data_IF_386527818186
#
_entry.id   IF_386527818186
#
_cell.length_a   1.000
_cell.length_b   1.000
_cell.length_c   1.000
_cell.angle_alpha   90.00
_cell.angle_beta   90.00
_cell.angle_gamma   90.00
#
_symmetry.space_group_name_H-M   'P 1'
#
loop_
_entity.id
_entity.type
_entity.pdbx_description
1 polymer ?
#
# COMPACT_ATOMS: atom_id res chain seq x y z
N UNK A 1 20.30 8.44 22.07
CA UNK A 1 19.88 9.26 21.20
C UNK A 1 19.94 8.36 20.04
N UNK A 2 18.69 9.01 19.19
CA UNK A 2 18.36 7.81 18.23
C UNK A 2 19.24 8.16 17.25
N UNK A 3 19.38 7.54 16.01
CA UNK A 3 19.78 8.00 14.73
C UNK A 3 19.20 9.39 14.60
N UNK A 4 17.69 9.24 14.18
CA UNK A 4 16.50 10.32 13.93
C UNK A 4 17.61 11.86 14.76
N UNK A 5 17.66 11.85 16.08
CA UNK A 5 17.99 13.07 16.77
C UNK A 5 19.32 13.66 15.99
N UNK A 6 20.31 12.72 15.90
CA UNK A 6 21.22 13.19 15.11
C UNK A 6 21.12 13.63 14.10
N UNK A 7 20.10 12.83 13.15
CA UNK A 7 19.99 13.40 11.94
C UNK A 7 19.51 14.46 11.76
N UNK A 8 18.34 15.29 12.69
CA UNK A 8 17.97 16.55 12.81
C UNK A 8 18.62 17.32 13.25
N UNK A 9 19.34 17.26 14.18
CA UNK A 9 20.44 18.21 14.62
C UNK A 9 21.89 18.47 13.34
N UNK A 10 21.91 17.44 12.31
CA UNK A 10 22.45 17.65 11.42
C UNK A 10 21.94 17.98 10.34
N UNK A 11 20.65 18.56 9.45
CA UNK A 11 19.88 18.70 8.60
C UNK A 11 19.77 20.30 9.09
N UNK A 12 19.34 20.76 10.29
CA UNK A 12 19.61 22.00 11.04
C UNK A 12 21.06 22.69 11.07
N UNK A 13 21.75 22.03 11.62
CA UNK A 13 23.27 22.63 11.74
C UNK A 13 23.85 23.08 10.27
N UNK A 14 23.25 23.14 9.23
CA UNK A 14 23.80 23.62 8.10
C UNK A 14 22.46 25.05 7.62
N UNK A 15 21.43 24.99 8.00
CA UNK A 15 20.67 26.29 8.18
C UNK A 15 20.89 27.59 8.85
N UNK A 16 21.76 26.85 9.79
CA UNK A 16 22.40 28.47 11.27
C UNK A 16 23.81 27.81 10.46
N UNK A 17 24.88 28.97 10.02
CA UNK A 17 26.38 29.14 9.87
C UNK A 17 26.56 29.07 11.23
N UNK A 18 26.70 28.16 11.66
CA UNK A 18 27.49 28.16 13.14
C UNK A 18 29.04 27.32 12.47
N UNK A 19 30.09 28.56 11.75
CA UNK A 19 31.81 28.29 11.45
C UNK A 19 32.36 27.79 13.11
N UNK A 20 32.83 26.44 12.52
CA UNK A 20 33.67 25.96 13.54
C UNK A 20 33.40 24.86 14.30
N UNK A 21 32.25 23.55 14.22
CA UNK A 21 32.02 22.21 14.69
C UNK A 21 32.38 21.75 12.88
N UNK A 22 33.74 21.00 13.18
CA UNK A 22 34.42 20.19 12.44
C UNK A 22 33.23 18.76 12.36
N UNK A 23 32.62 18.53 10.81
CA UNK A 23 31.98 17.83 10.62
C UNK A 23 32.23 15.95 10.32
N UNK A 24 31.92 15.66 11.79
CA UNK A 24 32.55 13.98 11.80
C UNK A 24 32.74 13.48 9.90
N UNK A 25 33.34 12.45 9.68
CA UNK A 25 33.29 12.09 8.15
C UNK A 25 31.65 10.75 8.19
N UNK A 26 31.43 11.77 7.54
CA UNK A 26 30.02 11.42 7.08
C UNK A 26 29.97 10.00 6.39
N UNK A 27 28.90 9.20 6.99
CA UNK A 27 28.90 7.64 6.10
C UNK A 27 27.93 7.72 4.76
N UNK A 28 28.32 7.42 3.62
CA UNK A 28 28.15 7.78 2.50
C UNK A 28 26.63 7.84 2.52
N UNK A 29 25.63 6.39 3.25
CA UNK A 29 24.22 6.10 3.81
C UNK A 29 23.78 7.62 4.24
N UNK A 30 24.17 8.25 5.22
CA UNK A 30 23.83 9.25 5.99
C UNK A 30 23.64 10.52 4.77
N UNK A 31 25.30 11.02 3.91
CA UNK A 31 25.19 12.03 2.85
C UNK A 31 23.53 11.72 1.87
N UNK A 32 24.01 11.03 1.63
CA UNK A 32 22.41 10.47 0.49
C UNK A 32 21.08 10.77 1.26
N UNK A 33 21.01 10.65 2.46
CA UNK A 33 19.89 10.78 3.13
C UNK A 33 19.68 12.72 2.88
N UNK A 34 20.39 13.39 3.41
CA UNK A 34 20.15 14.34 3.09
C UNK A 34 20.23 14.97 2.32
N UNK A 35 20.75 14.56 1.22
CA UNK A 35 20.91 15.20 -0.66
C UNK A 35 19.49 14.89 -0.71
N UNK A 36 18.86 13.49 -0.54
CA UNK A 36 17.63 13.38 -1.12
C UNK A 36 16.57 14.56 -0.36
N UNK A 37 16.66 14.23 0.93
CA UNK A 37 15.71 15.41 1.66
C UNK A 37 16.16 16.85 1.12
N UNK A 38 16.70 17.48 1.34
CA UNK A 38 17.03 18.78 0.25
C UNK A 38 16.24 18.88 -0.83
N UNK A 39 16.75 17.56 -1.73
CA UNK A 39 15.78 17.93 -3.19
C UNK A 39 14.69 17.84 -3.07
N UNK A 40 14.01 16.97 -2.20
CA UNK A 40 12.38 16.95 -2.12
C UNK A 40 11.89 17.61 -1.23
N UNK A 41 13.03 18.53 -0.16
CA UNK A 41 12.46 20.13 0.67
C UNK A 41 12.57 21.31 -0.64
N UNK A 42 13.34 21.52 -1.48
CA UNK A 42 13.07 22.09 -2.74
C UNK A 42 11.88 21.92 -3.64
N UNK A 43 11.87 20.66 -4.27
CA UNK A 43 10.65 20.23 -4.77
C UNK A 43 9.35 20.68 -4.11
N UNK A 44 9.26 20.54 -2.74
CA UNK A 44 7.88 21.22 -2.05
C UNK A 44 7.57 22.26 -2.03
N UNK A 45 8.80 22.92 -2.10
CA UNK A 45 9.06 24.71 -2.04
C UNK A 45 8.20 25.31 -3.50
N UNK A 46 8.85 24.83 -4.53
CA UNK A 46 8.56 24.45 -5.53
C UNK A 46 7.44 24.55 -6.67
N UNK A 47 6.70 23.49 -5.49
CA UNK A 47 5.32 22.81 -6.00
C UNK A 47 4.08 22.71 -5.36
N UNK A 48 4.74 23.49 -3.87
CA UNK A 48 3.92 24.42 -3.51
C UNK A 48 2.89 25.52 -3.56
N UNK A 49 1.58 25.08 -3.21
CA UNK A 49 0.64 26.22 -3.73
C UNK A 49 -0.12 26.50 -2.91
N UNK A 50 0.25 27.64 -2.71
CA UNK A 50 -1.11 28.68 -1.70
C UNK A 50 -1.92 29.57 -1.89
N UNK A 51 -3.38 29.05 -2.24
CA UNK A 51 -4.12 30.32 -3.31
C UNK A 51 -4.41 31.54 -1.93
N UNK A 52 -4.68 32.76 -2.22
CA UNK A 52 -4.96 33.63 -1.47
C UNK A 52 -6.18 33.44 -0.55
N UNK A 53 -5.84 33.56 0.28
CA UNK A 53 -6.85 32.98 1.90
C UNK A 53 -7.07 31.34 1.74
N UNK A 54 -6.48 30.92 1.34
CA UNK A 54 -7.03 29.67 1.80
C UNK A 54 -5.84 28.69 2.12
N UNK A 55 -6.04 26.87 2.75
CA UNK A 55 -4.98 26.10 2.82
C UNK A 55 -3.31 25.83 1.45
N UNK A 56 -3.18 25.56 2.21
CA UNK A 56 -1.96 25.21 1.78
C UNK A 56 -1.58 23.91 0.93
N UNK A 57 -1.34 23.50 -0.57
CA UNK A 57 -1.40 22.33 -1.13
C UNK A 57 -0.48 21.78 -1.52
N UNK A 58 0.29 20.76 -1.15
CA UNK A 58 1.70 20.12 -1.36
C UNK A 58 1.57 18.52 -2.12
N UNK A 59 2.36 18.33 -2.86
CA UNK A 59 2.28 16.89 -3.36
C UNK A 59 2.52 15.95 -2.38
N UNK A 60 1.57 14.42 -2.53
CA UNK A 60 0.95 13.58 -1.74
C UNK A 60 2.29 12.42 -2.04
N UNK A 61 2.70 11.96 -2.73
CA UNK A 61 3.77 11.46 -3.22
C UNK A 61 4.89 11.59 -3.81
N UNK A 62 6.26 11.37 -3.69
CA UNK A 62 7.22 12.01 -4.06
C UNK A 62 8.56 10.38 -4.73
N UNK A 63 8.33 10.77 -5.98
CA UNK A 63 9.54 9.22 -6.38
C UNK A 63 10.64 10.13 -6.84
N UNK A 64 11.87 9.20 -5.70
CA UNK A 64 13.03 9.46 -6.19
C UNK A 64 13.42 8.21 -6.58
N UNK A 65 14.20 8.61 -7.61
CA UNK A 65 14.77 7.51 -8.83
C UNK A 65 16.34 7.57 -8.53
N UNK A 66 17.03 6.85 -8.29
CA UNK A 66 17.82 6.03 -8.20
C UNK A 66 18.73 5.49 -9.46
N UNK A 67 19.66 5.74 -9.40
CA UNK A 67 21.19 4.81 -10.61
C UNK A 67 20.76 3.88 -10.54
N UNK A 68 21.11 2.56 -10.95
CA UNK A 68 21.18 1.69 -10.53
C UNK A 68 22.44 0.88 -9.85
N UNK A 69 23.89 1.73 -10.20
CA UNK A 69 24.58 1.15 -9.11
C UNK A 69 24.14 1.70 -7.65
N UNK A 70 23.67 3.04 -7.15
CA UNK A 70 23.31 3.68 -5.96
C UNK A 70 21.76 2.03 -5.92
N UNK A 71 21.29 1.94 -6.48
CA UNK A 71 19.99 0.51 -6.02
C UNK A 71 20.50 -0.72 -5.58
N UNK A 72 21.41 -0.87 -6.35
CA UNK A 72 22.07 -2.23 -5.93
C UNK A 72 22.76 -2.47 -4.57
N UNK A 73 23.04 -0.58 -3.94
CA UNK A 73 23.98 -0.52 -2.32
C UNK A 73 22.54 -0.87 -1.41
N UNK A 74 21.41 -0.59 -1.95
CA UNK A 74 19.92 -0.19 -1.15
C UNK A 74 18.74 -1.15 -1.74
N UNK A 75 19.46 -2.43 -1.17
CA UNK A 75 18.54 -3.80 -0.89
C UNK A 75 18.28 -3.63 0.08
N UNK A 76 17.06 -4.70 0.46
CA UNK A 76 16.65 -5.67 1.79
C UNK A 76 16.44 -4.74 2.55
N UNK A 77 16.82 -4.81 3.83
CA UNK A 77 16.30 -4.17 4.62
C UNK A 77 16.69 -2.90 4.84
N UNK A 78 18.06 -2.56 4.29
CA UNK A 78 18.26 -1.02 4.20
C UNK A 78 17.73 0.24 3.47
N UNK A 79 16.87 -0.43 2.14
CA UNK A 79 15.72 -0.13 1.90
C UNK A 79 14.44 0.51 2.22
N UNK A 80 14.34 -0.56 2.99
CA UNK A 80 13.08 -0.33 4.31
C UNK A 80 13.58 0.85 4.70
N UNK A 81 14.44 0.68 5.86
CA UNK A 81 15.29 1.87 7.08
C UNK A 81 15.16 3.21 6.05
N UNK A 82 15.94 3.25 5.04
CA UNK A 82 15.55 4.53 4.29
C UNK A 82 14.16 5.08 3.91
N UNK A 83 13.67 4.47 3.03
CA UNK A 83 12.32 4.92 3.12
C UNK A 83 11.52 5.06 4.57
N UNK A 84 11.53 4.43 5.61
CA UNK A 84 11.29 4.86 6.45
C UNK A 84 11.64 6.02 7.17
N UNK A 85 13.13 6.20 7.27
CA UNK A 85 13.28 7.55 7.56
C UNK A 85 13.28 8.74 6.53
N UNK A 86 13.55 8.43 5.25
CA UNK A 86 12.72 9.53 4.88
C UNK A 86 11.44 10.07 4.69
N UNK A 87 11.02 9.16 5.35
CA UNK A 87 8.77 9.30 5.46
C UNK A 87 8.87 9.93 6.72
N UNK A 88 9.79 9.81 7.77
CA UNK A 88 9.37 10.57 9.13
C UNK A 88 10.32 11.92 8.79
N UNK A 89 11.49 12.34 8.26
CA UNK A 89 11.92 13.51 8.40
C UNK A 89 11.09 14.41 7.45
N UNK A 90 10.42 13.80 6.15
CA UNK A 90 9.88 14.54 4.98
C UNK A 90 8.20 15.01 6.01
N UNK A 91 7.86 13.83 6.95
CA UNK A 91 6.66 14.38 7.72
C UNK A 91 7.03 15.50 8.39
N UNK A 92 7.79 15.39 9.24
CA UNK A 92 8.18 16.85 9.90
C UNK A 92 8.47 18.06 9.23
N UNK A 93 8.68 18.05 8.21
CA UNK A 93 9.69 19.07 7.65
C UNK A 93 8.28 19.57 6.81
N UNK A 94 7.47 19.29 5.91
CA UNK A 94 6.59 19.47 5.56
C UNK A 94 5.79 20.15 6.17
N UNK A 95 5.44 19.59 7.30
CA UNK A 95 4.97 20.30 8.88
C UNK A 95 5.66 21.44 9.20
N UNK A 96 6.91 21.63 8.81
CA UNK A 96 7.36 23.02 9.81
C UNK A 96 7.31 24.20 8.55
N UNK A 97 7.33 23.99 7.12
CA UNK A 97 7.73 24.70 5.49
C UNK A 97 5.87 25.72 5.59
N UNK A 98 5.43 24.56 5.98
CA UNK A 98 3.44 25.09 6.12
C UNK A 98 3.31 25.97 7.02
N UNK A 99 4.06 25.74 7.71
CA UNK A 99 4.10 26.60 9.19
C UNK A 99 2.59 26.30 10.45
N UNK A 100 2.62 26.18 11.50
CA UNK A 100 1.78 25.31 12.48
C UNK A 100 0.45 26.03 12.10
N UNK A 101 0.19 27.38 11.88
CA UNK A 101 -0.58 27.67 11.36
C UNK A 101 -1.66 28.07 10.10
N UNK A 102 -0.95 26.98 9.52
CA UNK A 102 -1.82 26.50 7.68
C UNK A 102 -2.05 25.54 8.09
N UNK A 103 -3.42 25.11 8.08
CA UNK A 103 -3.87 23.62 8.05
C UNK A 103 -3.29 23.05 6.40
N UNK A 104 -2.77 22.05 6.70
CA UNK A 104 -2.50 20.54 5.66
C UNK A 104 -3.81 20.13 5.38
N UNK A 105 -3.66 20.10 4.16
CA UNK A 105 -5.20 19.31 3.64
C UNK A 105 -4.38 17.84 3.25
N UNK A 106 -3.46 17.34 3.35
CA UNK A 106 -2.70 16.41 3.38
C UNK A 106 -1.79 15.67 4.49
N UNK A 107 -2.71 15.21 4.88
CA UNK A 107 -2.22 13.75 6.32
C UNK A 107 -0.96 12.90 6.10
N UNK A 108 -0.53 12.19 4.84
CA UNK A 108 -0.03 11.39 4.40
C UNK A 108 1.36 11.75 3.48
N UNK A 109 1.84 11.35 3.34
CA UNK A 109 3.22 11.76 2.35
C UNK A 109 3.71 10.30 2.19
N UNK A 110 4.26 9.97 0.54
CA UNK A 110 4.63 8.64 0.15
C UNK A 110 5.88 8.95 0.09
N UNK A 111 6.90 8.34 -0.03
CA UNK A 111 8.09 8.22 -0.81
C UNK A 111 8.11 7.23 -1.12
N UNK A 112 8.23 7.04 -2.83
CA UNK A 112 8.48 5.39 -3.36
C UNK A 112 9.82 5.43 -4.07
N UNK A 113 10.74 4.99 -4.04
CA UNK A 113 12.52 4.71 -4.60
C UNK A 113 12.37 3.46 -5.70
N UNK A 114 12.72 4.57 -7.02
CA UNK A 114 12.76 3.70 -8.64
C UNK A 114 13.87 4.00 -9.04
N UNK A 115 14.26 3.12 -9.89
CA UNK A 115 15.30 2.96 -10.79
C UNK A 115 15.06 3.06 -11.73
N UNK A 116 16.23 4.48 -12.34
CA UNK A 116 16.48 5.13 -13.33
C UNK A 116 17.52 4.86 -14.19
N UNK A 117 17.84 4.34 -15.72
CA UNK A 117 18.75 3.65 -16.05
C UNK A 117 19.70 4.63 -16.75
N UNK A 118 19.00 5.95 -16.64
CA UNK A 118 19.61 6.65 -17.07
C UNK A 118 20.50 7.94 -16.33
N UNK A 119 20.38 7.43 -15.65
CA UNK A 119 21.14 8.15 -13.75
C UNK A 119 22.64 7.86 -13.64
N UNK A 120 23.63 8.73 -13.90
CA UNK A 120 24.80 8.24 -13.64
C UNK A 120 24.92 7.84 -12.13
N UNK A 121 25.52 7.31 -11.62
CA UNK A 121 26.24 6.84 -10.15
C UNK A 121 26.59 7.95 -9.30
N UNK A 122 25.76 8.00 -7.83
CA UNK A 122 25.55 8.80 -7.45
C UNK A 122 24.75 10.25 -7.82
N UNK A 123 23.73 9.89 -8.67
CA UNK A 123 22.81 11.32 -9.16
C UNK A 123 21.32 10.55 -8.87
N UNK A 124 20.83 11.21 -8.07
CA UNK A 124 19.56 11.00 -8.22
C UNK A 124 18.50 12.17 -8.61
N UNK A 125 17.47 12.28 -9.08
CA UNK A 125 16.38 12.98 -9.25
C UNK A 125 15.06 12.47 -8.31
N UNK A 126 14.38 13.49 -7.95
CA UNK A 126 13.20 14.32 -7.47
C UNK A 126 12.02 14.31 -8.15
N UNK A 127 10.94 13.77 -8.04
CA UNK A 127 9.62 14.08 -9.06
C UNK A 127 8.21 13.87 -8.32
N UNK A 128 7.86 15.13 -7.85
CA UNK A 128 6.34 15.47 -7.59
C UNK A 128 5.37 14.82 -8.20
N UNK A 129 4.53 14.02 -7.70
CA UNK A 129 3.59 13.42 -8.21
C UNK A 129 2.27 14.07 -7.38
N UNK A 130 1.36 15.14 -8.16
CA UNK A 130 0.56 15.58 -7.96
C UNK A 130 -0.80 14.80 -7.87
N UNK A 131 -0.80 13.92 -8.84
CA UNK A 131 -2.01 12.54 -9.62
C UNK A 131 -1.40 11.33 -9.33
N UNK A 132 -2.49 10.93 -8.37
CA UNK A 132 -2.02 8.94 -8.41
C UNK A 132 -2.82 8.38 -9.27
N UNK A 133 -3.11 8.94 -10.54
CA UNK A 133 -3.94 8.27 -11.42
C UNK A 133 -2.86 8.40 -12.93
N UNK A 134 -1.80 8.81 -12.69
CA UNK A 134 -0.95 8.46 -13.89
C UNK A 134 -0.48 7.38 -14.10
N UNK A 135 -0.68 6.72 -15.19
CA UNK A 135 -0.37 5.14 -15.89
C UNK A 135 1.34 4.81 -15.77
N UNK A 136 1.82 4.45 -15.04
CA UNK A 136 3.15 4.30 -14.77
C UNK A 136 3.36 2.89 -16.14
N UNK A 137 3.90 3.32 -17.21
CA UNK A 137 4.02 2.70 -18.40
C UNK A 137 5.24 1.66 -18.33
N UNK A 138 4.92 0.21 -17.71
CA UNK A 138 5.83 -0.87 -17.30
C UNK A 138 5.83 -1.05 -18.90
N UNK A 139 7.29 -1.44 -19.73
CA UNK A 139 7.54 -2.60 -20.86
C UNK A 139 7.65 -3.98 -19.78
N UNK A 140 6.82 -4.45 -20.13
CA UNK A 140 6.67 -6.40 -19.89
C UNK A 140 7.62 -7.18 -21.09
N UNK A 141 8.69 -8.18 -20.05
CA UNK A 141 9.50 -8.72 -21.08
C UNK A 141 8.61 -9.90 -21.22
N UNK A 142 9.18 -10.55 -22.29
CA UNK A 142 8.15 -11.45 -23.18
C UNK A 142 8.53 -12.91 -22.47
N UNK A 143 6.99 -13.58 -21.95
CA UNK A 143 7.06 -14.87 -21.11
C UNK A 143 7.64 -16.05 -22.04
N UNK A 144 7.91 -16.81 -21.50
CA UNK A 144 8.67 -18.57 -22.30
C UNK A 144 7.37 -19.26 -21.55
N UNK A 145 7.27 -19.94 -22.78
CA UNK A 145 6.34 -21.21 -23.05
C UNK A 145 6.64 -22.28 -21.69
N UNK A 146 5.84 -22.38 -20.87
CA UNK A 146 5.80 -23.67 -19.85
C UNK A 146 5.51 -25.59 -21.01
N UNK A 147 6.29 -26.35 -19.95
CA UNK A 147 6.30 -28.01 -20.44
C UNK A 147 5.58 -28.22 -19.06
N UNK A 148 4.44 -29.03 -19.62
CA UNK A 148 4.14 -30.09 -18.49
C UNK A 148 3.55 -31.26 -19.55
N UNK A 149 3.18 -32.41 -19.07
CA UNK A 149 3.68 -33.11 -17.46
C UNK A 149 3.84 -34.24 -17.40
N UNK A 150 4.42 -34.66 -16.10
CA UNK A 150 4.28 -36.35 -15.64
C UNK A 150 3.55 -36.51 -14.68
N UNK A 151 2.77 -37.75 -14.66
CA UNK A 151 1.91 -37.61 -13.66
C UNK A 151 2.57 -38.95 -12.60
N UNK A 152 2.23 -39.15 -11.34
CA UNK A 152 1.99 -40.69 -10.51
C UNK A 152 1.33 -40.30 -9.23
N UNK A 153 0.21 -40.59 -8.87
CA UNK A 153 -0.30 -41.47 -8.16
C UNK A 153 0.37 -41.52 -6.65
N UNK A 154 -0.30 -41.61 -5.10
CA UNK A 154 -0.70 -42.00 -4.28
C UNK A 154 -1.83 -41.78 -3.67
N UNK A 155 -2.61 -42.79 -3.14
CA UNK A 155 -3.80 -42.34 -2.31
C UNK A 155 -3.63 -42.90 -0.84
N UNK A 156 -3.80 -42.26 0.29
CA UNK A 156 -4.55 -42.89 1.44
C UNK A 156 -5.06 -41.65 2.20
N UNK A 157 -6.03 -42.21 2.39
CA UNK A 157 -7.06 -41.56 3.60
C UNK A 157 -7.99 -42.67 4.38
N UNK A 158 -8.42 -42.83 5.59
CA UNK A 158 -8.20 -42.16 6.47
C UNK A 158 -7.51 -42.25 8.31
N UNK A 159 -7.74 -41.07 9.40
CA UNK A 159 -8.58 -41.71 10.57
C UNK A 159 -8.51 -40.67 11.66
N UNK A 160 -9.44 -40.08 12.20
CA UNK A 160 -9.82 -39.13 13.56
C UNK A 160 -9.07 -39.28 14.84
N UNK A 161 -8.86 -38.24 15.36
CA UNK A 161 -9.06 -38.08 16.89
C UNK A 161 -8.09 -37.11 17.59
N UNK A 162 -8.49 -36.21 17.85
CA UNK A 162 -8.55 -34.97 18.96
C UNK A 162 -7.31 -34.59 19.56
N UNK A 163 -7.28 -33.69 20.06
CA UNK A 163 -6.72 -32.68 20.29
C UNK A 163 -7.17 -31.65 21.66
N UNK A 164 -8.15 -31.93 22.09
CA UNK A 164 -8.66 -31.40 23.14
C UNK A 164 -7.13 -29.86 23.74
N UNK A 165 -7.02 -28.73 23.08
CA UNK A 165 -6.44 -27.56 23.11
C UNK A 165 -7.77 -27.06 23.18
N UNK A 166 -7.48 -26.14 24.37
CA UNK A 166 -8.65 -25.36 24.34
C UNK A 166 -8.21 -24.46 24.01
N UNK A 167 -8.45 -24.08 22.85
CA UNK A 167 -8.28 -23.16 21.80
C UNK A 167 -9.67 -22.28 21.86
N UNK A 168 -9.09 -20.96 22.94
CA UNK A 168 -10.13 -19.69 22.14
C UNK A 168 -10.63 -19.82 20.95
N UNK A 169 -11.74 -19.97 19.95
CA UNK A 169 -12.02 -20.06 18.74
C UNK A 169 -12.31 -18.49 18.58
N UNK A 170 -11.59 -17.69 17.67
CA UNK A 170 -12.33 -16.40 17.81
C UNK A 170 -13.36 -16.90 17.18
N UNK A 171 -14.52 -16.40 17.97
CA UNK A 171 -15.84 -16.40 17.35
C UNK A 171 -16.06 -16.00 15.70
N UNK A 172 -16.04 -16.59 14.74
CA UNK A 172 -16.13 -16.56 13.54
C UNK A 172 -17.45 -15.25 13.00
N UNK A 173 -17.26 -14.05 12.96
CA UNK A 173 -18.19 -12.97 12.96
C UNK A 173 -19.58 -13.48 11.24
N UNK A 174 -18.33 -13.56 10.48
CA UNK A 174 -19.37 -13.77 8.92
C UNK A 174 -18.27 -14.68 8.52
N UNK A 175 -19.07 -15.21 7.36
CA UNK A 175 -18.38 -15.99 5.89
C UNK A 175 -18.57 -15.28 4.62
N UNK A 176 -17.84 -15.64 3.61
CA UNK A 176 -17.67 -14.94 2.59
C UNK A 176 -17.70 -16.29 1.86
N UNK A 177 -18.76 -16.48 0.62
CA UNK A 177 -18.76 -17.30 -0.24
C UNK A 177 -18.47 -16.77 -1.32
N UNK A 178 -17.08 -17.34 -2.38
CA UNK A 178 -16.95 -16.54 -3.58
C UNK A 178 -16.63 -17.49 -4.89
N UNK A 179 -17.01 -17.16 -5.84
CA UNK A 179 -17.46 -17.77 -6.92
C UNK A 179 -16.81 -16.83 -8.20
N UNK A 180 -16.19 -17.93 -8.62
CA UNK A 180 -15.31 -16.93 -10.54
C UNK A 180 -16.23 -17.40 -11.33
N UNK A 181 -16.41 -16.64 -11.95
CA UNK A 181 -17.33 -16.81 -13.42
C UNK A 181 -16.25 -17.30 -14.37
N UNK A 182 -17.14 -19.16 -14.41
CA UNK A 182 -16.20 -20.08 -15.18
C UNK A 182 -15.92 -21.30 -14.13
N UNK A 183 -15.90 -21.11 -13.09
CA UNK A 183 -15.26 -22.47 -12.32
C UNK A 183 -16.69 -22.76 -11.09
N UNK A 184 -16.39 -23.79 -11.02
CA UNK A 184 -17.63 -24.42 -10.58
C UNK A 184 -17.49 -24.67 -8.96
N UNK A 185 -16.16 -24.31 -8.77
CA UNK A 185 -15.66 -24.23 -7.12
C UNK A 185 -16.40 -23.13 -6.70
N UNK A 186 -17.00 -22.91 -5.58
CA UNK A 186 -17.47 -21.76 -4.52
C UNK A 186 -16.48 -22.30 -3.42
N UNK A 187 -15.57 -21.06 -2.74
CA UNK A 187 -14.45 -20.97 -2.15
C UNK A 187 -15.29 -20.37 -0.72
N UNK A 188 -15.52 -20.99 0.23
CA UNK A 188 -16.37 -20.25 1.47
C UNK A 188 -14.55 -19.81 2.48
N UNK A 189 -15.11 -18.51 2.37
CA UNK A 189 -13.78 -17.90 3.99
C UNK A 189 -14.55 -17.44 4.79
N UNK A 190 -13.84 -18.07 6.25
CA UNK A 190 -14.36 -17.82 7.48
C UNK A 190 -13.64 -16.70 8.01
N UNK A 191 -14.23 -15.03 8.40
CA UNK A 191 -13.46 -14.08 9.14
C UNK A 191 -14.09 -13.85 10.61
N UNK A 192 -13.01 -13.38 11.28
CA UNK A 192 -13.66 -13.50 12.95
C UNK A 192 -13.01 -11.94 13.30
N UNK A 193 -12.52 -10.67 12.13
CA UNK A 193 -11.98 -9.76 11.95
C UNK A 193 -13.23 -9.23 11.49
N UNK A 194 -13.83 -7.48 12.45
CA UNK A 194 -14.67 -6.95 11.91
C UNK A 194 -14.47 -6.19 10.40
N UNK A 195 -13.27 -5.87 9.93
CA UNK A 195 -13.14 -5.09 8.81
C UNK A 195 -12.10 -6.03 8.17
N UNK A 196 -11.87 -6.37 6.86
CA UNK A 196 -11.46 -7.10 5.90
C UNK A 196 -11.30 -6.38 4.29
N UNK A 197 -10.02 -6.75 4.17
CA UNK A 197 -9.88 -6.11 2.66
C UNK A 197 -9.90 -7.04 1.37
N UNK A 198 -10.51 -7.10 0.59
CA UNK A 198 -10.81 -7.65 -0.45
C UNK A 198 -10.12 -7.34 -1.59
N UNK A 199 -9.21 -8.24 -2.42
CA UNK A 199 -8.67 -7.47 -3.78
C UNK A 199 -7.87 -8.48 -4.44
N UNK A 200 -6.92 -8.32 -5.27
CA UNK A 200 -5.90 -9.19 -6.03
C UNK A 200 -4.68 -9.75 -5.14
N UNK A 201 -4.51 -8.67 -4.32
CA UNK A 201 -3.44 -8.54 -3.31
C UNK A 201 -2.02 -8.38 -4.29
N UNK A 202 -1.06 -8.50 -3.47
CA UNK A 202 0.76 -8.16 -4.22
C UNK A 202 1.24 -8.79 -3.30
N UNK A 203 2.63 -8.85 -3.55
CA UNK A 203 3.56 -9.13 -2.33
C UNK A 203 4.16 -8.12 -1.41
N UNK A 204 3.74 -7.04 -1.66
CA UNK A 204 3.77 -6.10 -0.93
C UNK A 204 2.67 -5.38 0.00
N UNK A 205 1.56 -6.01 -1.08
CA UNK A 205 0.32 -5.73 -0.36
C UNK A 205 -0.68 -7.07 -0.09
N UNK A 206 -0.66 -7.51 1.36
CA UNK A 206 -1.20 -8.39 1.91
C UNK A 206 -3.24 -8.11 1.80
N UNK A 207 -3.71 -8.97 1.43
CA UNK A 207 -5.75 -8.72 1.48
C UNK A 207 -6.02 -10.13 2.41
N UNK A 208 -6.91 -10.09 3.07
CA UNK A 208 -7.92 -10.76 3.60
C UNK A 208 -8.45 -11.54 3.05
N UNK A 209 -9.25 -11.33 1.94
CA UNK A 209 -9.66 -11.98 0.89
C UNK A 209 -9.30 -11.51 -0.51
N UNK A 210 -8.23 -12.81 -1.01
CA UNK A 210 -7.31 -12.53 -2.13
C UNK A 210 -8.39 -13.04 -3.34
N UNK A 211 -9.04 -12.11 -4.34
CA UNK A 211 -9.30 -12.28 -5.72
C UNK A 211 -8.04 -12.42 -6.88
N UNK A 212 -7.75 -14.34 -6.36
CA UNK A 212 -6.48 -14.03 -7.96
C UNK A 212 -7.23 -14.81 -9.03
N UNK A 213 -6.20 -14.39 -10.28
CA UNK A 213 -6.28 -14.99 -11.74
C UNK A 213 -7.51 -13.75 -12.45
N UNK A 214 -7.95 -12.25 -11.91
CA UNK A 214 -8.00 -11.59 -12.83
C UNK A 214 -7.29 -10.31 -12.55
N UNK A 215 -7.04 -9.42 -13.43
CA UNK A 215 -6.30 -8.34 -13.47
C UNK A 215 -7.32 -6.97 -13.53
N UNK A 216 -8.54 -6.85 -13.44
CA UNK A 216 -9.61 -5.91 -13.21
C UNK A 216 -9.67 -5.71 -11.91
N UNK A 217 -9.70 -6.99 -11.06
CA UNK A 217 -9.82 -6.63 -10.14
C UNK A 217 -8.40 -5.65 -9.03
N UNK A 218 -8.48 -5.29 -9.15
CA UNK A 218 -7.68 -3.94 -8.33
C UNK A 218 -6.86 -4.75 -7.00
N UNK A 219 -5.58 -4.72 -6.96
CA UNK A 219 -4.79 -4.89 -5.40
C UNK A 219 -5.48 -4.80 -4.39
N UNK A 220 -6.43 -3.61 -3.78
CA UNK A 220 -6.82 -3.39 -2.80
C UNK A 220 -8.10 -2.87 -3.70
N UNK A 221 -8.94 -3.31 -3.94
CA UNK A 221 -10.31 -3.53 -4.74
C UNK A 221 -11.50 -3.17 -3.78
N UNK A 222 -11.73 -3.73 -2.48
CA UNK A 222 -13.25 -3.27 -1.57
C UNK A 222 -12.36 -3.40 -0.39
N UNK A 223 -13.29 -2.81 0.56
CA UNK A 223 -13.08 -3.15 2.23
C UNK A 223 -14.30 -3.27 2.73
N UNK A 224 -14.73 -4.54 3.35
CA UNK A 224 -15.98 -5.08 3.87
C UNK A 224 -15.81 -4.75 5.60
N UNK A 225 -16.57 -3.97 6.17
CA UNK A 225 -16.80 -3.79 7.68
C UNK A 225 -18.36 -4.52 7.69
N UNK A 226 -18.26 -5.12 8.99
CA UNK A 226 -19.01 -5.42 9.88
C UNK A 226 -19.18 -5.17 11.24
N UNK A 227 -20.21 -4.23 11.71
CA UNK A 227 -20.44 -3.70 12.67
C UNK A 227 -22.14 -3.82 13.30
N UNK A 228 -22.23 -4.13 14.27
CA UNK A 228 -23.28 -3.89 15.04
C UNK A 228 -24.52 -4.74 13.90
N UNK A 229 -24.46 -5.81 13.22
CA UNK A 229 -25.16 -6.75 12.71
C UNK A 229 -25.19 -6.15 11.36
N UNK A 230 -24.49 -5.33 10.81
CA UNK A 230 -24.85 -4.65 9.05
C UNK A 230 -23.07 -4.65 8.57
N UNK A 231 -23.34 -5.09 7.22
CA UNK A 231 -22.45 -5.18 5.92
C UNK A 231 -22.37 -3.69 5.74
N UNK A 232 -21.18 -2.97 5.57
CA UNK A 232 -20.38 -1.92 4.35
C UNK A 232 -19.41 -2.53 4.07
N UNK A 233 -19.83 -2.38 2.75
CA UNK A 233 -18.88 -2.20 1.49
C UNK A 233 -18.06 -0.84 0.87
N UNK A 234 -16.84 -0.44 0.92
CA UNK A 234 -16.51 0.76 0.34
C UNK A 234 -15.87 0.17 -0.63
N UNK A 235 -16.01 0.35 -2.03
CA UNK A 235 -15.11 0.51 -2.87
C UNK A 235 -14.45 1.25 -2.99
N UNK A 236 -12.97 0.48 -3.30
CA UNK A 236 -11.40 1.39 -3.69
C UNK A 236 -10.49 1.05 -4.56
N UNK A 237 -11.03 -0.17 -5.37
CA UNK A 237 -10.84 -0.35 -7.17
C UNK A 237 -11.18 0.66 -7.39
N UNK A 238 -10.81 0.44 -8.89
CA UNK A 238 -10.55 1.00 -9.85
C UNK A 238 -12.00 0.89 -10.70
N UNK A 239 -12.56 -0.38 -10.73
CA UNK A 239 -13.83 -0.81 -11.33
C UNK A 239 -14.91 -0.67 -10.21
N UNK A 240 -15.74 -0.61 -10.62
CA UNK A 240 -17.17 -0.39 -9.73
C UNK A 240 -17.61 -1.61 -9.17
N UNK A 241 -18.11 -1.57 -8.15
CA UNK A 241 -18.60 -3.03 -7.52
C UNK A 241 -20.17 -3.23 -8.35
N UNK A 242 -20.87 -4.58 -8.31
CA UNK A 242 -22.46 -4.53 -8.39
C UNK A 242 -22.49 -5.09 -7.75
N UNK A 243 -23.98 -4.53 -6.22
CA UNK A 243 -24.31 -5.14 -5.61
C UNK A 243 -25.87 -5.27 -6.01
N UNK A 244 -26.32 -6.09 -6.24
CA UNK A 244 -27.78 -7.04 -6.51
C UNK A 244 -27.91 -5.62 -7.78
N UNK A 245 -26.95 -5.58 -8.69
CA UNK A 245 -27.06 -5.16 -10.27
C UNK A 245 -26.89 -3.49 -9.85
N UNK A 246 -27.06 -2.84 -8.48
CA UNK A 246 -26.72 -1.93 -8.46
C UNK A 246 -25.24 -1.17 -8.63
N UNK A 247 -24.53 -0.17 -9.41
CA UNK A 247 -23.10 0.01 -9.08
C UNK A 247 -22.62 0.62 -7.88
N UNK A 248 -21.53 0.53 -7.56
CA UNK A 248 -21.12 1.65 -6.30
C UNK A 248 -19.84 1.79 -7.38
N UNK A 249 -19.68 3.26 -7.37
CA UNK A 249 -18.89 3.33 -7.75
C UNK A 249 -17.44 3.57 -6.82
N UNK A 250 -15.88 3.84 -7.39
CA UNK A 250 -15.13 4.05 -6.92
C UNK A 250 -14.95 5.25 -5.37
N UNK A 251 -14.72 5.03 -4.40
CA UNK A 251 -14.36 5.73 -3.24
C UNK A 251 -15.85 6.02 -2.72
N UNK A 252 -17.07 5.49 -3.24
CA UNK A 252 -18.38 5.17 -2.80
C UNK A 252 -18.44 3.83 -1.18
N UNK A 253 -19.19 4.18 -0.93
CA UNK A 253 -19.69 2.99 0.30
C UNK A 253 -21.30 2.84 0.41
N UNK A 254 -22.06 1.39 0.66
CA UNK A 254 -23.64 1.06 0.48
C UNK A 254 -23.29 0.15 2.12
N UNK A 255 -24.92 0.21 2.23
CA UNK A 255 -24.90 -1.19 3.56
C UNK A 255 -25.35 -2.37 2.30
N UNK A 256 -24.91 -3.52 2.63
CA UNK A 256 -25.09 -4.88 1.91
C UNK A 256 -25.62 -5.86 2.87
N UNK A 257 -26.82 -6.37 2.67
CA UNK A 257 -27.54 -7.35 3.56
C UNK A 257 -26.38 -8.63 3.37
N UNK A 258 -26.66 -9.84 4.66
CA UNK A 258 -26.75 -10.77 4.10
C UNK A 258 -27.10 -12.15 3.04
N UNK A 259 -26.35 -12.63 1.96
CA UNK A 259 -26.95 -13.11 1.23
C UNK A 259 -26.81 -12.12 -0.21
N UNK A 260 -27.12 -10.79 -0.08
CA UNK A 260 -27.31 -10.22 -1.23
C UNK A 260 -25.90 -10.76 -2.16
N UNK A 261 -26.08 -10.60 -3.49
CA UNK A 261 -25.11 -10.62 -4.57
C UNK A 261 -23.90 -9.56 -4.77
N UNK A 262 -22.61 -9.86 -4.49
CA UNK A 262 -21.84 -8.59 -4.76
C UNK A 262 -20.86 -9.59 -5.71
N UNK A 263 -20.88 -8.24 -6.99
CA UNK A 263 -20.04 -8.76 -8.11
C UNK A 263 -19.04 -7.86 -8.43
N UNK A 264 -17.57 -8.61 -8.20
CA UNK A 264 -16.12 -7.55 -8.34
C UNK A 264 -16.05 -8.32 -9.54
N UNK A 265 -15.85 -7.57 -10.47
CA UNK A 265 -15.10 -7.55 -11.77
C UNK A 265 -15.77 -9.44 -12.30
N UNK A 266 -14.77 -10.48 -12.36
CA UNK A 266 -15.33 -11.73 -12.83
C UNK A 266 -15.73 -12.84 -11.20
N UNK A 267 -15.58 -12.00 -10.18
CA UNK A 267 -15.72 -12.61 -9.06
C UNK A 267 -17.55 -12.63 -8.25
N UNK A 268 -18.16 -13.60 -8.37
CA UNK A 268 -19.57 -13.05 -7.40
C UNK A 268 -19.22 -13.55 -6.20
N UNK A 269 -19.73 -12.42 -4.99
CA UNK A 269 -19.63 -12.77 -3.77
C UNK A 269 -20.57 -12.79 -2.95
N UNK A 270 -20.86 -13.37 -1.94
CA UNK A 270 -21.95 -13.73 -0.87
C UNK A 270 -21.64 -14.06 0.55
N UNK A 271 -22.33 -13.03 1.49
CA UNK A 271 -22.19 -12.55 2.60
C UNK A 271 -23.22 -13.85 3.12
N UNK A 272 -22.81 -14.26 4.67
CA UNK A 272 -23.47 -15.07 5.11
C UNK A 272 -22.93 -15.29 6.91
N UNK A 273 -24.03 -15.22 7.65
CA UNK A 273 -23.57 -14.92 9.40
C UNK A 273 -23.62 -16.18 9.61
N UNK A 274 -22.80 -16.41 10.92
CA UNK A 274 -22.57 -17.78 11.11
C UNK A 274 -23.71 -18.65 11.80
N UNK A 275 -25.06 -19.02 11.33
CA UNK A 275 -26.25 -19.37 12.09
C UNK A 275 -27.33 -19.36 10.92
N UNK A 276 -26.92 -18.77 10.08
CA UNK A 276 -28.43 -19.24 9.03
C UNK A 276 -27.91 -20.60 8.42
N UNK A 277 -28.03 -21.19 8.77
CA UNK A 277 -28.63 -22.59 8.14
C UNK A 277 -29.87 -22.52 6.78
N UNK A 278 -29.84 -22.64 6.05
CA UNK A 278 -30.67 -23.29 4.86
C UNK A 278 -30.36 -24.56 4.37
#
# INVERSE_FOLDING_TARGET
MGILEQFRKWLDADYEEDEGKEARPRNKAEEFLVNVAREVERVIEEEMFTPPGGTTYIPREYIVFLSPDDDAEWKGEKRRGLEQGLYHVLSERASLIVGEQQKLQTSSFAVELRVDGTLEKGKFRVQAVWDTEAPKTTVRPRPQKPVAPDAETTIVRPRSAEDEKTIVRPRTLFSVIVNRAGESETKTVNFSQPVISIGRGSREMKVDLPLQGDMEVSRRHATLEFKDGQFKITCEGRNSILIDGAELLQGASTQVEPGQRIEICSFNLRLELPGAKT
#
